data_IF_838614643654
#
_entry.id   IF_838614643654
#
_cell.length_a   1.000
_cell.length_b   1.000
_cell.length_c   1.000
_cell.angle_alpha   90.00
_cell.angle_beta   90.00
_cell.angle_gamma   90.00
#
_symmetry.space_group_name_H-M   'P 1'
#
loop_
_entity.id
_entity.type
_entity.pdbx_description
1 polymer ?
#
# COMPACT_ATOMS: atom_id res chain seq x y z
N UNK A 1 33.70 -4.81 -6.02
CA UNK A 1 32.55 -4.55 -5.58
C UNK A 1 31.69 -5.11 -7.10
N UNK A 2 30.95 -6.17 -6.96
CA UNK A 2 30.50 -6.93 -8.39
C UNK A 2 29.78 -5.92 -9.31
N UNK A 3 28.90 -5.13 -8.75
CA UNK A 3 28.73 -3.81 -9.51
C UNK A 3 29.01 -3.03 -10.84
N UNK A 4 30.74 -3.15 -10.09
CA UNK A 4 31.89 -2.38 -11.10
C UNK A 4 32.53 -3.00 -11.65
N UNK A 5 32.05 -4.75 -12.28
CA UNK A 5 32.57 -5.79 -12.83
C UNK A 5 32.27 -5.75 -13.94
N UNK A 6 33.05 -5.90 -14.98
CA UNK A 6 32.31 -5.65 -16.79
C UNK A 6 31.32 -5.88 -17.01
N UNK A 7 30.77 -7.23 -16.38
CA UNK A 7 29.68 -8.56 -16.47
C UNK A 7 28.29 -7.15 -16.49
N UNK A 8 28.61 -6.25 -15.09
CA UNK A 8 27.26 -5.84 -14.97
C UNK A 8 27.22 -4.78 -15.78
N UNK A 9 28.38 -3.62 -16.15
CA UNK A 9 28.49 -2.74 -16.71
C UNK A 9 27.97 -3.06 -18.13
N UNK A 10 28.23 -4.15 -18.61
CA UNK A 10 27.50 -4.33 -19.75
C UNK A 10 26.23 -4.91 -20.14
N UNK A 11 26.05 -5.31 -19.16
CA UNK A 11 24.35 -5.82 -19.09
C UNK A 11 23.42 -5.36 -18.20
N UNK A 12 24.04 -4.73 -17.89
CA UNK A 12 22.32 -3.36 -16.72
C UNK A 12 22.26 -2.82 -17.55
N UNK A 13 20.76 -2.32 -17.76
CA UNK A 13 20.28 -1.30 -19.58
C UNK A 13 19.28 -0.21 -18.37
N UNK A 14 18.66 -0.48 -16.75
CA UNK A 14 18.06 0.48 -16.86
C UNK A 14 17.73 0.01 -15.12
N UNK A 15 18.06 1.11 -14.27
CA UNK A 15 17.33 0.86 -12.97
C UNK A 15 16.20 1.21 -12.40
N UNK A 16 15.08 0.70 -11.85
CA UNK A 16 14.13 1.41 -11.31
C UNK A 16 14.44 1.38 -9.37
N UNK A 17 14.00 2.26 -8.88
CA UNK A 17 13.53 2.66 -7.70
C UNK A 17 12.59 2.65 -7.26
N UNK A 18 11.91 2.16 -6.75
CA UNK A 18 10.20 1.63 -5.85
C UNK A 18 10.23 2.40 -5.18
N UNK A 19 9.40 3.21 -4.23
CA UNK A 19 9.06 3.95 -3.02
C UNK A 19 10.35 4.73 -2.72
N UNK A 20 10.84 5.47 -4.02
CA UNK A 20 12.04 6.60 -3.54
C UNK A 20 12.15 7.20 -3.26
N UNK A 21 10.75 8.05 -2.00
CA UNK A 21 10.91 8.69 -0.75
C UNK A 21 11.20 7.76 0.18
N UNK A 22 11.19 6.86 0.34
CA UNK A 22 11.88 6.39 1.51
C UNK A 22 13.82 6.68 1.77
N UNK A 23 14.18 7.42 0.83
CA UNK A 23 15.75 7.34 0.68
C UNK A 23 15.70 9.29 1.67
N UNK A 24 14.92 9.66 1.33
CA UNK A 24 14.90 11.08 2.63
C UNK A 24 13.93 10.62 3.57
N UNK A 25 12.42 9.85 3.50
CA UNK A 25 12.13 10.39 5.12
C UNK A 25 12.51 9.15 5.92
N UNK A 26 13.27 7.99 5.66
CA UNK A 26 13.43 6.36 6.55
C UNK A 26 14.79 6.03 6.71
N UNK A 27 15.49 7.25 5.53
CA UNK A 27 17.21 6.51 4.98
C UNK A 27 18.35 6.44 6.60
N UNK A 28 17.98 7.14 6.70
CA UNK A 28 18.96 7.26 8.11
C UNK A 28 18.63 6.06 9.72
N UNK A 29 17.29 6.80 9.44
CA UNK A 29 16.71 5.65 11.05
C UNK A 29 16.09 4.63 10.89
N UNK A 30 15.66 4.23 9.53
CA UNK A 30 15.06 2.39 9.22
C UNK A 30 15.43 1.97 8.23
N UNK A 31 16.17 2.69 7.42
CA UNK A 31 16.83 1.67 6.09
C UNK A 31 17.98 2.02 5.54
N UNK A 32 19.08 2.31 6.22
CA UNK A 32 20.92 2.86 6.40
C UNK A 32 20.84 2.50 4.59
N UNK A 33 20.79 1.23 4.19
CA UNK A 33 20.59 0.82 2.95
C UNK A 33 20.04 1.21 1.32
N UNK A 34 18.93 1.98 2.15
CA UNK A 34 18.48 3.17 0.90
C UNK A 34 19.23 4.32 0.84
N UNK A 35 19.58 5.17 1.18
CA UNK A 35 20.65 5.88 0.90
C UNK A 35 21.88 5.56 0.50
N UNK A 36 22.43 4.46 0.33
CA UNK A 36 23.15 4.19 -0.74
C UNK A 36 22.69 3.63 -1.97
N UNK A 37 21.14 3.71 -2.26
CA UNK A 37 20.60 4.05 -3.71
C UNK A 37 21.31 5.05 -4.74
N UNK A 38 21.36 6.40 -3.99
CA UNK A 38 21.95 7.43 -4.49
C UNK A 38 23.42 6.86 -4.88
N UNK A 39 24.33 6.03 -4.66
CA UNK A 39 25.25 5.91 -5.73
C UNK A 39 24.99 4.80 -6.88
N UNK A 40 23.62 4.47 -7.14
CA UNK A 40 23.13 3.51 -8.04
C UNK A 40 23.40 4.47 -9.69
N UNK A 41 23.50 6.03 -9.38
CA UNK A 41 24.12 6.86 -10.80
C UNK A 41 25.69 7.02 -10.77
N UNK A 42 26.69 7.08 -9.95
CA UNK A 42 27.66 6.80 -10.03
C UNK A 42 28.11 5.80 -10.11
N UNK A 43 27.69 4.25 -10.52
CA UNK A 43 27.69 2.81 -10.35
C UNK A 43 27.26 2.85 -11.89
N UNK A 44 26.60 3.21 -12.31
CA UNK A 44 25.94 3.05 -14.21
C UNK A 44 25.55 4.46 -14.45
N UNK A 45 26.69 5.18 -14.56
CA UNK A 45 26.19 6.64 -15.25
C UNK A 45 25.65 6.64 -16.97
N UNK A 46 25.99 5.27 -17.81
CA UNK A 46 24.88 5.27 -18.51
C UNK A 46 23.57 5.03 -18.80
N UNK A 47 23.01 4.67 -17.90
CA UNK A 47 21.72 3.87 -17.74
C UNK A 47 20.82 4.55 -17.50
N UNK A 48 19.41 4.73 -17.66
CA UNK A 48 18.23 5.40 -17.73
C UNK A 48 18.52 4.93 -16.10
N UNK A 49 17.93 5.93 -15.02
CA UNK A 49 17.49 5.68 -13.52
C UNK A 49 15.58 5.80 -13.84
N UNK A 50 15.16 5.36 -13.00
CA UNK A 50 13.65 5.58 -12.86
C UNK A 50 12.79 5.27 -11.44
N UNK A 51 13.06 6.51 -10.61
CA UNK A 51 12.54 6.47 -9.70
C UNK A 51 10.72 7.00 -9.46
N UNK A 52 10.07 6.03 -8.96
CA UNK A 52 8.43 5.65 -8.63
C UNK A 52 8.39 5.67 -6.93
N UNK A 53 7.29 6.64 -6.92
CA UNK A 53 6.58 6.88 -5.74
C UNK A 53 5.01 7.28 -5.79
N UNK A 54 4.12 6.82 -4.94
CA UNK A 54 2.83 7.76 -4.93
C UNK A 54 3.03 8.49 -3.79
N UNK A 55 3.56 9.08 -2.79
CA UNK A 55 3.70 9.73 -1.84
C UNK A 55 5.02 10.44 -2.13
N UNK A 56 5.00 11.80 -2.62
CA UNK A 56 6.01 12.61 -2.60
C UNK A 56 5.48 14.12 -1.92
N UNK A 57 5.52 14.40 -0.95
CA UNK A 57 4.94 16.14 -0.74
C UNK A 57 5.25 17.02 -1.58
N UNK A 58 5.08 18.37 -2.05
CA UNK A 58 5.66 19.14 -3.17
C UNK A 58 6.35 19.74 -3.29
N UNK A 59 7.48 19.76 -1.43
CA UNK A 59 8.70 20.20 -1.35
C UNK A 59 9.43 18.91 -1.39
N UNK A 60 9.27 17.47 -1.35
CA UNK A 60 10.05 16.46 -1.65
C UNK A 60 10.73 16.24 -3.04
N UNK A 61 10.36 16.62 -4.20
CA UNK A 61 10.66 16.18 -5.97
C UNK A 61 11.95 16.66 -5.63
N UNK A 62 12.31 17.68 -5.34
CA UNK A 62 13.80 18.48 -5.51
C UNK A 62 14.81 17.88 -4.55
N UNK A 63 14.09 17.45 -3.40
CA UNK A 63 15.25 16.70 -2.08
C UNK A 63 15.15 15.67 -2.73
N UNK A 64 14.37 15.04 -2.68
CA UNK A 64 14.42 13.32 -3.64
C UNK A 64 15.49 13.16 -4.53
N UNK A 65 14.99 14.00 -5.80
CA UNK A 65 16.43 14.60 -6.95
C UNK A 65 17.76 14.46 -6.40
N UNK A 66 17.55 15.17 -5.47
CA UNK A 66 19.27 15.80 -5.01
C UNK A 66 19.60 14.50 -4.08
N UNK A 67 18.88 13.84 -3.28
CA UNK A 67 19.08 12.50 -2.50
C UNK A 67 19.72 11.27 -3.54
N UNK A 68 19.17 11.11 -4.90
CA UNK A 68 19.34 10.67 -5.61
C UNK A 68 20.66 10.60 -6.43
N UNK A 69 21.39 11.54 -6.30
CA UNK A 69 21.49 12.45 -7.15
C UNK A 69 21.74 12.29 -8.95
N UNK A 70 20.13 12.43 -9.06
CA UNK A 70 20.04 12.48 -10.73
C UNK A 70 19.76 13.97 -11.04
N UNK A 71 20.26 13.97 -12.18
CA UNK A 71 20.77 15.21 -12.71
C UNK A 71 19.65 15.71 -13.75
N UNK A 72 19.00 16.93 -13.50
CA UNK A 72 17.72 17.08 -14.27
C UNK A 72 17.12 16.25 -15.04
N UNK A 73 16.54 15.41 -13.90
CA UNK A 73 15.06 14.82 -14.49
C UNK A 73 14.09 15.09 -14.97
N UNK A 74 13.77 14.21 -15.70
CA UNK A 74 12.24 14.54 -16.12
C UNK A 74 11.25 14.12 -15.12
N UNK A 75 10.34 14.69 -14.69
CA UNK A 75 9.56 15.02 -13.46
C UNK A 75 8.05 15.08 -13.57
N UNK A 76 7.74 13.49 -13.97
CA UNK A 76 6.01 13.13 -14.07
C UNK A 76 5.35 12.92 -13.04
N UNK A 77 4.10 13.83 -13.19
CA UNK A 77 3.30 14.01 -12.15
C UNK A 77 1.50 13.85 -12.11
N UNK A 78 1.45 12.62 -11.64
CA UNK A 78 -0.13 12.34 -12.47
C UNK A 78 -1.41 12.93 -11.26
N UNK A 79 -2.38 13.22 -11.81
CA UNK A 79 -3.33 13.59 -10.82
C UNK A 79 -3.89 12.30 -9.99
N UNK A 80 -4.24 13.24 -8.49
CA UNK A 80 -4.81 11.82 -7.33
C UNK A 80 -6.22 11.96 -7.34
N UNK A 81 -6.99 12.27 -8.24
CA UNK A 81 -8.46 12.71 -8.44
C UNK A 81 -8.95 11.69 -8.84
N UNK A 82 -9.77 10.90 -8.29
CA UNK A 82 -10.84 9.82 -8.81
C UNK A 82 -11.62 9.77 -8.93
N UNK A 83 -12.36 10.05 -10.40
CA UNK A 83 -13.80 11.17 -9.98
C UNK A 83 -15.14 10.20 -9.73
N UNK A 84 -14.45 8.44 -9.91
CA UNK A 84 -15.47 7.34 -9.49
C UNK A 84 -14.97 7.08 -8.51
N UNK A 85 -14.29 7.26 -7.41
CA UNK A 85 -14.57 7.84 -5.79
C UNK A 85 -15.41 8.36 -5.54
N UNK A 86 -16.41 7.77 -4.63
CA UNK A 86 -17.30 8.66 -3.70
C UNK A 86 -16.86 8.75 -2.08
N UNK A 87 -16.78 9.24 -1.51
CA UNK A 87 -16.28 9.34 -0.17
C UNK A 87 -17.74 10.50 0.53
N UNK A 88 -17.98 9.21 1.67
CA UNK A 88 -19.07 9.25 2.95
C UNK A 88 -18.40 9.21 4.15
N UNK A 89 -18.88 10.18 5.18
CA UNK A 89 -18.14 10.02 6.35
C UNK A 89 -19.17 9.63 7.79
N UNK A 90 -19.78 9.38 8.50
CA UNK A 90 -20.33 9.15 9.66
C UNK A 90 -19.79 8.69 10.97
N UNK A 91 -20.43 9.63 11.95
CA UNK A 91 -20.09 9.21 13.32
C UNK A 91 -20.32 8.03 13.66
N UNK A 92 -18.97 7.06 14.45
CA UNK A 92 -19.53 6.23 15.26
C UNK A 92 -20.29 6.38 16.37
N UNK A 93 -21.40 5.27 16.96
CA UNK A 93 -21.98 5.27 17.64
C UNK A 93 -21.05 5.46 19.08
N UNK A 94 -21.07 5.99 20.23
CA UNK A 94 -20.60 5.88 21.42
C UNK A 94 -21.05 4.48 21.99
N UNK A 95 -19.57 3.51 22.16
CA UNK A 95 -20.00 2.38 23.21
C UNK A 95 -20.20 2.60 24.42
N UNK A 96 -21.26 1.94 25.15
CA UNK A 96 -21.58 1.83 26.41
C UNK A 96 -20.51 1.19 27.31
N UNK A 97 -20.09 0.07 26.66
CA UNK A 97 -19.35 -0.69 26.87
C UNK A 97 -17.71 -1.21 26.42
N UNK A 98 -17.61 -0.60 25.50
CA UNK A 98 -16.14 -0.82 24.99
C UNK A 98 -16.11 -1.83 23.82
N UNK A 99 -17.13 -2.45 23.35
CA UNK A 99 -17.77 -3.94 22.89
C UNK A 99 -18.63 -3.07 21.60
N UNK A 100 -19.54 -2.32 21.68
CA UNK A 100 -20.75 -1.99 21.42
C UNK A 100 -20.22 -1.30 20.17
N UNK A 101 -18.81 -0.61 19.56
CA UNK A 101 -18.33 0.20 18.71
C UNK A 101 -18.81 -0.02 17.10
N UNK A 102 -18.47 -1.30 16.91
CA UNK A 102 -18.45 -1.99 15.44
C UNK A 102 -19.60 -2.97 15.16
N UNK A 103 -20.38 -3.25 15.91
CA UNK A 103 -21.56 -3.72 15.42
C UNK A 103 -22.23 -3.24 14.54
N UNK A 104 -23.10 -1.98 14.88
CA UNK A 104 -23.95 -1.00 14.47
C UNK A 104 -23.90 -0.62 13.29
N UNK A 105 -22.00 -1.09 13.04
CA UNK A 105 -21.35 -0.52 11.24
C UNK A 105 -21.56 -1.92 10.84
N UNK A 106 -21.16 -2.94 11.30
CA UNK A 106 -21.03 -4.09 10.42
C UNK A 106 -22.33 -5.23 10.56
N UNK A 107 -22.76 -5.13 11.57
CA UNK A 107 -23.93 -6.15 11.77
C UNK A 107 -25.20 -5.54 10.37
N UNK A 108 -24.72 -4.32 9.72
CA UNK A 108 -26.17 -4.27 8.77
C UNK A 108 -25.78 -4.79 8.00
N UNK A 109 -23.83 -4.48 7.28
CA UNK A 109 -23.71 -5.18 6.46
C UNK A 109 -23.68 -6.32 5.98
N UNK A 110 -23.27 -7.60 7.02
CA UNK A 110 -23.28 -8.97 7.48
C UNK A 110 -24.34 -9.18 6.29
N UNK A 111 -25.81 -8.51 6.96
CA UNK A 111 -26.99 -9.04 6.88
C UNK A 111 -27.63 -8.46 5.46
N UNK A 112 -26.78 -7.59 4.70
CA UNK A 112 -27.28 -7.17 3.07
C UNK A 112 -26.65 -8.15 2.69
N UNK A 113 -25.39 -8.49 3.01
CA UNK A 113 -24.44 -9.46 1.92
C UNK A 113 -25.20 -10.99 2.30
N UNK A 114 -25.93 -11.39 3.25
CA UNK A 114 -26.75 -12.67 3.62
C UNK A 114 -27.96 -13.00 2.40
N UNK A 115 -28.45 -11.51 2.52
CA UNK A 115 -29.71 -11.62 1.22
C UNK A 115 -28.66 -11.21 0.10
N UNK A 116 -28.11 -10.76 -0.55
CA UNK A 116 -27.46 -10.71 -1.42
C UNK A 116 -26.36 -11.49 -2.15
N UNK A 117 -25.89 -12.15 -1.77
CA UNK A 117 -25.05 -13.34 -1.77
C UNK A 117 -23.96 -13.21 -2.72
N UNK A 118 -23.88 -13.34 -3.80
CA UNK A 118 -23.31 -13.66 -5.04
C UNK A 118 -23.35 -11.94 -5.46
N UNK A 119 -24.61 -11.52 -5.61
CA UNK A 119 -24.80 -10.35 -6.03
C UNK A 119 -24.38 -8.95 -5.18
N UNK A 120 -24.01 -9.63 -4.09
CA UNK A 120 -23.29 -8.12 -3.20
C UNK A 120 -22.00 -7.76 -3.51
N UNK A 121 -21.76 -6.36 -4.34
CA UNK A 121 -20.40 -5.98 -4.32
C UNK A 121 -19.47 -6.43 -3.60
N UNK A 122 -18.45 -6.40 -4.09
CA UNK A 122 -16.94 -6.86 -3.49
C UNK A 122 -16.35 -5.41 -2.51
N UNK A 123 -16.56 -6.04 -1.41
CA UNK A 123 -16.42 -4.52 -0.29
C UNK A 123 -15.43 -4.93 0.43
N UNK A 124 -14.19 -4.02 1.02
CA UNK A 124 -12.71 -4.12 1.78
C UNK A 124 -13.57 -3.32 2.83
N UNK A 125 -13.19 -4.24 3.78
CA UNK A 125 -13.39 -3.62 5.53
C UNK A 125 -12.68 -3.82 5.98
N UNK A 126 -11.94 -2.26 6.27
CA UNK A 126 -10.20 -2.11 6.91
C UNK A 126 -10.81 -1.86 8.29
N UNK A 127 -9.97 -2.86 9.60
CA UNK A 127 -10.28 -2.77 10.57
C UNK A 127 -9.32 -3.06 11.56
N UNK A 128 -8.84 -2.27 12.87
CA UNK A 128 -7.82 -3.04 13.60
C UNK A 128 -7.27 -4.31 13.64
N UNK A 129 -6.10 -4.72 13.55
CA UNK A 129 -6.30 -6.51 13.99
C UNK A 129 -6.79 -7.44 14.97
N UNK A 130 -6.62 -6.88 16.24
CA UNK A 130 -7.64 -6.87 17.51
C UNK A 130 -8.88 -6.73 16.98
N UNK A 131 -9.15 -6.29 15.71
CA UNK A 131 -11.24 -6.16 15.76
C UNK A 131 -11.48 -7.34 14.09
N UNK A 132 -10.45 -7.89 13.71
CA UNK A 132 -10.26 -8.68 12.72
C UNK A 132 -11.22 -9.91 13.18
N UNK A 133 -10.78 -10.76 14.01
CA UNK A 133 -11.23 -12.37 14.33
C UNK A 133 -12.48 -11.70 14.81
N UNK A 134 -13.18 -10.73 15.54
CA UNK A 134 -14.63 -10.34 16.23
C UNK A 134 -15.40 -10.27 14.39
N UNK A 135 -15.05 -9.22 14.01
CA UNK A 135 -15.76 -8.90 12.30
C UNK A 135 -15.89 -10.73 11.86
N UNK A 136 -14.83 -11.25 11.93
CA UNK A 136 -14.63 -12.62 10.99
C UNK A 136 -15.81 -13.07 11.70
N UNK A 137 -15.42 -13.65 12.83
CA UNK A 137 -16.43 -14.15 13.49
C UNK A 137 -18.15 -13.53 13.51
N UNK A 138 -18.19 -12.58 13.65
CA UNK A 138 -19.54 -12.11 13.20
C UNK A 138 -20.00 -12.57 12.04
N UNK A 139 -19.44 -12.21 11.00
CA UNK A 139 -19.57 -12.27 9.55
C UNK A 139 -20.68 -13.84 9.59
N UNK A 140 -19.46 -14.88 9.97
CA UNK A 140 -19.82 -16.42 9.31
C UNK A 140 -20.37 -16.76 11.14
N UNK A 141 -21.26 -16.43 11.99
CA UNK A 141 -22.16 -16.45 12.68
C UNK A 141 -23.14 -16.23 11.46
N UNK A 142 -23.67 -14.80 10.96
CA UNK A 142 -24.84 -14.44 10.96
C UNK A 142 -24.78 -15.15 9.38
N UNK A 143 -24.11 -15.26 8.28
CA UNK A 143 -23.42 -16.12 7.55
C UNK A 143 -24.57 -17.74 7.26
N UNK A 144 -23.88 -18.31 8.19
CA UNK A 144 -24.08 -19.38 8.31
C UNK A 144 -23.73 -20.89 7.52
N UNK A 145 -24.56 -21.15 7.16
CA UNK A 145 -24.09 -22.11 5.49
C UNK A 145 -23.87 -21.45 4.52
N UNK A 146 -24.46 -20.28 4.11
CA UNK A 146 -24.31 -19.46 2.97
C UNK A 146 -23.20 -18.97 2.88
N UNK A 147 -22.14 -19.01 4.13
CA UNK A 147 -20.43 -18.67 4.40
C UNK A 147 -20.05 -19.35 3.04
N UNK A 148 -18.86 -18.89 2.44
CA UNK A 148 -17.93 -19.65 1.26
C UNK A 148 -17.09 -19.78 1.97
N UNK A 149 -16.70 -21.27 2.38
CA UNK A 149 -15.11 -21.34 2.31
C UNK A 149 -14.28 -22.09 1.02
N UNK A 150 -13.43 -21.04 0.32
CA UNK A 150 -12.72 -21.86 -0.94
C UNK A 150 -12.19 -22.93 -0.62
N UNK A 151 -12.53 -23.87 -2.05
CA UNK A 151 -12.05 -25.14 -2.50
C UNK A 151 -10.75 -25.00 -1.52
N UNK A 152 -10.34 -26.02 -0.19
CA UNK A 152 -8.60 -26.21 0.15
C UNK A 152 -8.68 -25.69 1.59
N UNK A 153 -9.87 -24.54 2.14
CA UNK A 153 -9.50 -23.93 3.33
C UNK A 153 -8.73 -24.92 4.34
N UNK A 154 -9.36 -26.30 4.31
CA UNK A 154 -8.91 -27.22 5.62
C UNK A 154 -7.72 -27.73 5.26
N UNK A 155 -6.64 -27.02 4.28
CA UNK A 155 -5.20 -27.12 4.41
C UNK A 155 -3.90 -25.97 4.59
N UNK A 156 -4.87 -25.33 5.97
CA UNK A 156 -3.84 -24.14 6.45
C UNK A 156 -4.45 -24.11 7.85
#
# INVERSE_FOLDING_TARGET
MLLLSKVYQDRVMACVIDEAHLVEEWGFDFRPDFANLSQLVSIFPAIPILALTATAPKKNCDSLTKALNLEKPCIVKADLDRPNIFLHKEKRKAASSGVDSYDSILYPIAKDLKKKLADYPLTLIYLPLKWCGYAFKLFLDILGDASYFPINADKY
#
